data_IF_616051486265
#
_entry.id   IF_616051486265
#
_cell.length_a   1.000
_cell.length_b   1.000
_cell.length_c   1.000
_cell.angle_alpha   90.00
_cell.angle_beta   90.00
_cell.angle_gamma   90.00
#
_symmetry.space_group_name_H-M   'P 1'
#
loop_
_entity.id
_entity.type
_entity.pdbx_description
1 polymer ?
#
# COMPACT_ATOMS: atom_id res chain seq x y z
N UNK A 1 8.02 -11.51 7.53
CA UNK A 1 8.16 -10.43 8.79
C UNK A 1 7.77 -11.35 10.00
N UNK A 2 8.04 -10.74 11.15
CA UNK A 2 7.50 -10.97 12.37
C UNK A 2 6.39 -10.84 12.72
N UNK A 3 5.26 -11.37 13.46
CA UNK A 3 3.75 -11.40 13.54
C UNK A 3 4.09 -9.94 14.39
N UNK A 4 4.93 -9.46 15.19
CA UNK A 4 4.75 -8.55 15.91
C UNK A 4 4.92 -6.82 14.89
N UNK A 5 5.96 -6.97 13.96
CA UNK A 5 6.05 -6.68 13.05
C UNK A 5 5.05 -6.31 11.72
N UNK A 6 4.19 -7.33 12.24
CA UNK A 6 2.80 -7.48 11.13
C UNK A 6 2.16 -6.47 11.44
N UNK A 7 1.57 -7.01 13.07
CA UNK A 7 0.73 -6.00 13.61
C UNK A 7 1.23 -4.93 13.73
N UNK A 8 2.22 -4.07 13.76
CA UNK A 8 2.62 -2.81 14.14
C UNK A 8 2.35 -2.52 12.31
N UNK A 9 2.47 -2.65 11.55
CA UNK A 9 2.04 -2.18 10.28
C UNK A 9 1.11 -2.08 9.65
N UNK A 10 0.02 -3.19 10.07
CA UNK A 10 -1.13 -3.38 10.29
C UNK A 10 -1.72 -1.95 10.73
N UNK A 11 -1.26 -1.76 11.59
CA UNK A 11 -1.87 -0.80 12.60
C UNK A 11 -1.23 1.19 12.21
N UNK A 12 -0.54 0.99 11.58
CA UNK A 12 0.22 2.04 10.78
C UNK A 12 -0.14 2.34 9.43
N UNK A 13 -0.79 1.49 8.42
CA UNK A 13 -1.69 1.95 7.66
C UNK A 13 -2.91 2.27 7.92
N UNK A 14 -3.58 1.96 9.00
CA UNK A 14 -4.78 2.02 9.50
C UNK A 14 -4.71 3.35 9.84
N UNK A 15 -3.68 3.46 10.55
CA UNK A 15 -3.91 5.38 11.29
C UNK A 15 -2.89 6.34 10.28
N UNK A 16 -2.28 5.84 9.10
CA UNK A 16 -2.00 7.23 8.24
C UNK A 16 -2.28 6.39 6.94
N UNK A 17 -3.69 6.57 6.43
CA UNK A 17 -4.00 6.24 4.98
C UNK A 17 -3.79 7.34 4.25
N UNK A 18 -3.31 8.68 4.55
CA UNK A 18 -2.96 9.64 3.94
C UNK A 18 -1.43 9.57 3.54
N UNK A 19 -0.64 8.47 3.68
CA UNK A 19 0.96 8.69 3.61
C UNK A 19 1.16 8.82 2.09
N UNK A 20 2.22 9.66 2.20
CA UNK A 20 2.92 9.19 0.12
C UNK A 20 3.36 8.02 0.34
N UNK A 21 3.87 8.07 -1.25
CA UNK A 21 4.74 7.29 -1.42
C UNK A 21 6.16 7.21 -0.70
N UNK A 22 6.59 8.46 -0.95
CA UNK A 22 8.00 9.04 -0.30
C UNK A 22 8.24 8.19 0.95
N UNK A 23 7.16 8.26 1.66
CA UNK A 23 6.69 7.75 2.94
C UNK A 23 6.82 5.97 3.34
N UNK A 24 6.66 5.64 2.43
CA UNK A 24 6.34 3.93 2.40
C UNK A 24 7.13 3.45 3.25
N UNK A 25 6.80 2.51 4.05
CA UNK A 25 7.89 2.17 4.84
C UNK A 25 8.80 0.95 4.03
N UNK A 26 9.59 0.89 4.06
CA UNK A 26 10.99 0.20 3.37
C UNK A 26 10.70 -1.28 4.01
N UNK A 27 10.54 -2.07 5.19
CA UNK A 27 10.33 -3.27 5.36
C UNK A 27 8.95 -3.95 4.23
N UNK A 28 7.88 -2.56 3.99
CA UNK A 28 6.94 -3.09 3.34
C UNK A 28 6.87 -3.13 2.01
N UNK A 29 8.34 -2.17 1.43
CA UNK A 29 8.23 -2.37 -0.32
C UNK A 29 9.55 -3.39 -0.31
N UNK A 30 10.15 -3.78 0.74
CA UNK A 30 10.84 -4.76 0.82
C UNK A 30 9.93 -6.49 0.72
N UNK A 31 9.05 -6.64 1.97
CA UNK A 31 8.16 -7.58 1.54
C UNK A 31 7.16 -7.51 0.59
N UNK A 32 7.03 -6.77 -0.11
CA UNK A 32 6.53 -6.65 -1.59
C UNK A 32 6.46 -6.99 -2.29
N UNK A 33 8.19 -6.91 -2.63
CA UNK A 33 9.48 -7.25 -4.13
C UNK A 33 9.73 -8.81 -3.79
N UNK A 34 9.67 -9.53 -2.08
CA UNK A 34 10.10 -10.64 -2.11
C UNK A 34 9.62 -11.89 -2.34
N UNK A 35 8.61 -11.91 -3.32
CA UNK A 35 7.56 -13.12 -3.74
C UNK A 35 6.42 -12.44 -4.91
N UNK A 36 6.29 -13.61 -5.46
CA UNK A 36 5.31 -13.34 -6.80
C UNK A 36 4.00 -12.64 -6.98
N UNK A 37 3.70 -13.00 -5.66
CA UNK A 37 2.12 -12.56 -4.90
C UNK A 37 1.78 -11.91 -3.62
N UNK A 38 1.28 -10.89 -3.49
CA UNK A 38 1.00 -10.82 -1.84
C UNK A 38 0.93 -11.43 -1.11
N UNK A 39 1.16 -11.52 -0.25
CA UNK A 39 1.07 -12.75 0.87
C UNK A 39 -0.15 -12.08 1.61
N UNK A 40 -0.93 -13.03 2.72
CA UNK A 40 -1.74 -12.52 3.36
C UNK A 40 -2.32 -11.68 3.98
N UNK A 41 -0.40 -10.87 4.50
CA UNK A 41 -0.16 -10.00 5.77
C UNK A 41 -0.21 -8.87 4.56
N UNK A 42 0.28 -9.16 3.76
CA UNK A 42 0.44 -7.59 2.12
C UNK A 42 -0.96 -7.44 2.12
N UNK A 43 -1.94 -8.23 1.63
CA UNK A 43 -3.45 -8.02 1.36
C UNK A 43 -3.65 -7.29 2.01
N UNK A 44 -3.68 -7.88 3.88
CA UNK A 44 -4.18 -7.14 4.64
C UNK A 44 -3.94 -5.95 4.75
N UNK A 45 -2.68 -5.46 4.92
CA UNK A 45 -2.01 -3.99 5.01
C UNK A 45 -2.78 -3.41 3.66
N UNK A 46 -2.89 -3.56 2.93
CA UNK A 46 -3.07 -2.66 1.52
C UNK A 46 -4.54 -2.65 1.79
N UNK A 47 -5.52 -3.73 2.20
CA UNK A 47 -6.80 -3.22 2.36
C UNK A 47 -6.92 -2.46 3.54
N UNK A 48 -6.67 -2.12 4.44
CA UNK A 48 -6.48 -1.58 5.92
C UNK A 48 -6.36 -0.24 5.68
N UNK A 49 -5.22 -0.01 4.97
CA UNK A 49 -4.91 1.42 3.95
C UNK A 49 -5.89 1.76 3.13
N UNK A 50 -5.97 0.93 1.67
CA UNK A 50 -6.93 1.56 1.17
C UNK A 50 -9.08 2.21 1.83
N UNK A 51 -9.05 1.51 2.39
CA UNK A 51 -10.23 1.62 3.24
C UNK A 51 -10.20 3.15 4.35
N UNK A 52 -8.69 3.21 4.58
CA UNK A 52 -8.46 4.49 4.84
C UNK A 52 -8.28 5.76 4.46
N UNK A 53 -7.50 5.69 3.27
CA UNK A 53 -7.55 6.54 2.29
C UNK A 53 -9.08 6.55 1.39
N UNK A 54 -9.61 5.68 0.91
CA UNK A 54 -11.54 5.93 0.58
C UNK A 54 -12.06 6.97 1.68
N UNK A 55 -12.14 6.82 2.87
CA UNK A 55 -12.66 7.71 4.26
C UNK A 55 -11.77 8.83 4.39
N UNK A 56 -10.41 8.84 4.28
CA UNK A 56 -10.02 9.94 4.27
C UNK A 56 -10.33 11.18 3.05
N UNK A 57 -10.22 10.17 1.36
CA UNK A 57 -11.03 11.32 -0.06
C UNK A 57 -12.25 11.36 0.29
N UNK A 58 -13.34 11.20 0.65
CA UNK A 58 -15.07 11.27 0.64
C UNK A 58 -15.60 11.60 2.16
N UNK A 59 -14.45 11.71 3.19
CA UNK A 59 -15.06 12.52 4.57
C UNK A 59 -16.22 11.79 5.35
N UNK A 60 -15.84 10.46 4.74
CA UNK A 60 -16.85 9.37 5.67
C UNK A 60 -16.46 7.76 5.21
N UNK A 61 -16.58 6.55 5.84
CA UNK A 61 -16.55 5.50 5.80
C UNK A 61 -17.39 4.98 4.31
N UNK A 62 -16.17 4.29 3.57
CA UNK A 62 -16.98 3.79 2.43
C UNK A 62 -16.94 2.33 2.29
N UNK A 63 -17.82 1.58 1.56
CA UNK A 63 -17.25 0.04 1.69
C UNK A 63 -17.67 -0.21 0.25
N UNK A 64 -16.70 -0.40 -0.09
CA UNK A 64 -16.26 -0.38 -1.78
C UNK A 64 -16.79 -2.29 -2.20
N UNK A 65 -17.38 -2.78 -3.22
CA UNK A 65 -17.33 -4.06 -3.72
C UNK A 65 -15.97 -4.67 -3.48
N UNK A 66 -16.28 -6.29 -3.37
CA UNK A 66 -14.74 -6.65 -2.60
C UNK A 66 -13.86 -7.19 -3.75
N UNK A 67 -14.05 -6.90 -5.35
CA UNK A 67 -13.36 -7.19 -6.34
C UNK A 67 -12.63 -5.99 -6.90
N UNK A 68 -13.56 -4.70 -6.30
CA UNK A 68 -12.89 -3.04 -6.26
C UNK A 68 -11.58 -3.23 -5.62
N UNK A 69 -11.74 -4.07 -4.37
CA UNK A 69 -11.06 -4.00 -3.13
C UNK A 69 -9.78 -4.66 -3.46
N UNK A 70 -9.62 -6.02 -3.98
CA UNK A 70 -8.79 -6.95 -4.95
C UNK A 70 -8.02 -6.58 -5.68
N UNK A 71 -8.86 -5.89 -6.56
CA UNK A 71 -8.03 -5.33 -7.63
C UNK A 71 -6.67 -4.11 -7.02
N UNK A 72 -7.62 -3.07 -6.23
CA UNK A 72 -7.14 -2.17 -5.64
C UNK A 72 -5.56 -2.97 -4.84
N UNK A 73 -5.49 -3.54 -3.75
CA UNK A 73 -4.47 -4.03 -3.50
C UNK A 73 -3.82 -4.81 -4.31
N UNK A 74 -4.06 -5.52 -5.22
CA UNK A 74 -2.97 -5.60 -6.74
C UNK A 74 -1.93 -4.17 -7.24
N UNK A 75 -3.01 -3.22 -7.19
CA UNK A 75 -2.22 -2.02 -8.05
C UNK A 75 -1.77 -1.69 -6.88
N UNK A 76 -2.13 -1.42 -5.93
CA UNK A 76 -0.69 -0.82 -4.59
C UNK A 76 0.62 -1.80 -4.43
N UNK A 77 0.08 -3.00 -4.20
CA UNK A 77 1.10 -4.08 -4.29
C UNK A 77 2.72 -3.82 -5.06
N UNK A 78 1.87 -3.67 -6.32
CA UNK A 78 2.41 -3.61 -7.81
C UNK A 78 3.61 -2.14 -7.74
N UNK A 79 2.57 -1.31 -7.30
CA UNK A 79 3.17 0.15 -6.72
C UNK A 79 4.21 -0.21 -5.75
N UNK A 80 3.95 -0.64 -4.82
CA UNK A 80 5.28 -1.05 -3.18
C UNK A 80 6.57 -1.74 -4.13
N UNK A 81 6.20 -2.58 -5.33
CA UNK A 81 7.46 -3.54 -5.87
C UNK A 81 8.10 -2.17 -6.86
N UNK A 82 7.50 -1.18 -7.33
CA UNK A 82 8.53 -0.59 -8.18
C UNK A 82 8.99 0.30 -7.45
N UNK A 83 8.29 1.29 -6.65
CA UNK A 83 8.87 2.07 -5.50
C UNK A 83 10.40 1.25 -5.08
N UNK A 84 10.18 -0.07 -4.28
CA UNK A 84 11.41 -1.08 -3.88
C UNK A 84 12.39 -1.16 -5.35
N UNK A 85 12.06 -1.50 -6.36
CA UNK A 85 13.28 -1.62 -7.47
C UNK A 85 13.72 0.25 -7.67
N UNK A 86 13.08 1.06 -7.85
CA UNK A 86 13.38 2.50 -7.91
C UNK A 86 14.77 2.95 -6.72
N UNK A 87 13.75 2.25 -5.80
CA UNK A 87 14.97 2.64 -4.52
C UNK A 87 16.23 2.00 -4.68
N UNK A 88 16.35 0.62 -5.18
CA UNK A 88 17.68 -0.06 -5.20
C UNK A 88 18.25 0.05 -6.38
N UNK A 89 17.74 0.71 -7.38
CA UNK A 89 18.38 1.39 -8.68
C UNK A 89 19.04 2.57 -8.70
N UNK A 90 18.31 3.65 -7.34
CA UNK A 90 18.52 4.71 -7.50
C UNK A 90 17.73 6.17 -8.55
N UNK A 91 16.75 5.00 -9.15
CA UNK A 91 15.51 5.58 -10.17
C UNK A 91 14.35 6.68 -9.13
N UNK A 92 13.64 7.34 -9.50
CA UNK A 92 12.33 7.55 -8.92
C UNK A 92 11.32 6.61 -10.22
N UNK A 93 11.07 5.93 -9.89
CA UNK A 93 9.99 5.08 -10.35
C UNK A 93 8.46 5.54 -10.16
N UNK A 94 8.09 6.62 -9.07
CA UNK A 94 6.66 6.87 -9.32
C UNK A 94 7.37 8.10 -8.59
N UNK A 95 5.93 9.39 -8.56
CA UNK A 95 6.09 10.26 -8.23
C UNK A 95 5.94 10.47 -7.09
N UNK A 96 6.64 10.89 -5.84
CA UNK A 96 7.19 10.67 -4.44
C UNK A 96 6.11 11.48 -3.52
N UNK A 97 5.24 12.19 -4.04
CA UNK A 97 4.27 13.25 -3.85
C UNK A 97 2.62 12.55 -3.69
N UNK A 98 2.88 11.23 -4.48
CA UNK A 98 1.47 10.74 -5.11
C UNK A 98 0.99 10.01 -3.24
N UNK A 99 -0.65 9.77 -2.76
CA UNK A 99 -0.98 9.04 -2.11
C UNK A 99 -0.46 7.76 -2.28
N UNK A 100 0.00 7.25 -1.61
CA UNK A 100 0.66 5.27 -1.38
C UNK A 100 -0.52 4.86 -1.72
N UNK A 101 -1.68 4.84 -0.53
CA UNK A 101 -3.15 4.02 -0.61
C UNK A 101 -3.92 4.23 -1.56
N UNK A 102 -3.27 5.22 -3.05
CA UNK A 102 -4.65 5.56 -4.08
C UNK A 102 -4.39 4.75 -4.90
N UNK A 103 -5.47 4.22 -5.05
CA UNK A 103 -5.87 3.16 -6.95
C UNK A 103 -5.99 4.04 -8.01
N UNK A 104 -6.09 5.70 -7.88
CA UNK A 104 -6.49 6.90 -8.70
C UNK A 104 -5.41 6.42 -9.88
N UNK A 105 -5.44 6.37 -10.87
CA UNK A 105 -4.72 6.59 -11.92
C UNK A 105 -3.86 5.30 -12.32
N UNK A 106 -3.60 3.90 -11.65
CA UNK A 106 -3.63 2.70 -11.66
C UNK A 106 -4.30 2.03 -12.51
N UNK A 107 -5.43 1.98 -13.08
CA UNK A 107 -5.83 1.24 -14.08
C UNK A 107 -6.22 1.76 -15.87
#
# INVERSE_FOLDING_TARGET
>A
MDPAMEEHFLKFAAENPGMMCSEAPVEILEASAADAEPTKFLEDYFSAGYHGWLALKFGRSIHPPQDRVDRAIIVLWLRACLLNTGRILGRQESEPDQPFFSDDGLY
#
